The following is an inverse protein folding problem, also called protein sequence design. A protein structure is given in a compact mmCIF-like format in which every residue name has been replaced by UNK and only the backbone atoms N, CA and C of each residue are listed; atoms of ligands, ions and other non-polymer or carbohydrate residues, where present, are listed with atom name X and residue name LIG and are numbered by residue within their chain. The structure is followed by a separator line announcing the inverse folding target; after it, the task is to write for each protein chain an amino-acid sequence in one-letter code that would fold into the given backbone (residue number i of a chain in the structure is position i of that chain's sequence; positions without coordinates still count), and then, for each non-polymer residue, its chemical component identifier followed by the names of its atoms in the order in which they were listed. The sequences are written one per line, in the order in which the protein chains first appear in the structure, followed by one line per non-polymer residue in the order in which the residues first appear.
data_IF_435295501109
#
_entry.id   IF_435295501109
#
_cell.length_a   1.000
_cell.length_b   1.000
_cell.length_c   1.000
_cell.angle_alpha   90.00
_cell.angle_beta   90.00
_cell.angle_gamma   90.00
#
_symmetry.space_group_name_H-M   'P 1'
#
loop_
_entity.id
_entity.type
_entity.pdbx_description
1 polymer ?
#
# COMPACT_ATOMS: atom_id res chain seq x y z
N UNK A 1 -15.67 -19.32 -33.08
CA UNK A 1 -15.79 -19.49 -31.82
C UNK A 1 -16.80 -18.35 -31.29
N UNK A 2 -18.23 -18.17 -31.63
CA UNK A 2 -18.91 -17.42 -31.55
C UNK A 2 -19.49 -17.32 -29.76
N UNK A 3 -19.38 -16.42 -28.47
CA UNK A 3 -19.63 -16.92 -27.55
C UNK A 3 -21.04 -16.30 -27.76
N UNK A 4 -22.18 -16.59 -27.80
CA UNK A 4 -23.58 -16.26 -27.70
C UNK A 4 -23.46 -16.05 -26.03
N UNK A 5 -24.18 -14.18 -26.34
CA UNK A 5 -24.28 -13.37 -25.34
C UNK A 5 -25.87 -13.37 -24.84
N UNK A 6 -25.70 -14.12 -23.87
CA UNK A 6 -26.99 -14.34 -23.10
C UNK A 6 -27.49 -13.29 -22.35
N UNK A 7 -29.06 -13.24 -22.11
CA UNK A 7 -29.69 -11.32 -21.62
C UNK A 7 -29.84 -11.00 -20.08
N UNK A 8 -29.67 -9.94 -19.80
CA UNK A 8 -30.05 -9.27 -19.45
C UNK A 8 -31.49 -9.49 -18.11
N UNK A 9 -30.80 -10.06 -16.97
CA UNK A 9 -31.97 -10.09 -16.37
C UNK A 9 -32.12 -10.04 -15.28
N UNK A 10 -32.57 -8.97 -15.25
CA UNK A 10 -33.79 -8.04 -13.94
C UNK A 10 -33.71 -8.17 -12.88
N UNK A 11 -32.85 -8.39 -11.72
CA UNK A 11 -33.71 -8.87 -10.37
C UNK A 11 -34.23 -7.69 -9.74
N UNK A 12 -35.65 -7.07 -9.64
CA UNK A 12 -35.71 -5.99 -8.56
C UNK A 12 -36.63 -6.77 -7.39
N UNK A 13 -34.97 -6.27 -6.36
CA UNK A 13 -35.27 -6.40 -4.69
C UNK A 13 -35.46 -5.00 -3.99
N UNK A 14 -36.67 -5.31 -3.66
CA UNK A 14 -36.91 -3.77 -2.30
C UNK A 14 -36.67 -3.40 -1.70
N UNK A 15 -36.70 -2.37 -1.14
CA UNK A 15 -36.46 -1.50 0.16
C UNK A 15 -36.79 -2.68 1.75
N UNK A 16 -35.82 -1.80 2.14
CA UNK A 16 -35.82 -2.67 3.46
C UNK A 16 -35.35 -1.06 4.33
N UNK A 17 -36.28 -0.67 5.56
CA UNK A 17 -35.38 0.58 6.09
C UNK A 17 -34.67 0.55 7.26
N UNK A 18 -33.65 1.63 7.02
CA UNK A 18 -33.82 2.80 8.31
C UNK A 18 -33.67 1.96 9.90
N UNK A 19 -32.23 1.59 10.29
CA UNK A 19 -31.99 1.78 12.06
C UNK A 19 -31.35 3.08 12.32
N UNK A 20 -32.18 4.38 12.66
CA UNK A 20 -31.62 5.41 13.17
C UNK A 20 -31.21 5.22 14.84
N UNK A 21 -29.97 4.88 14.78
CA UNK A 21 -29.73 4.82 16.84
C UNK A 21 -29.65 6.07 16.92
N UNK A 22 -29.70 7.30 17.76
CA UNK A 22 -28.86 8.09 18.58
C UNK A 22 -28.60 7.60 19.78
N UNK A 23 -27.48 8.04 19.74
CA UNK A 23 -26.21 7.74 20.99
C UNK A 23 -25.06 9.05 20.55
N UNK A 24 -25.37 10.15 21.35
CA UNK A 24 -24.79 11.25 21.88
C UNK A 24 -24.32 10.94 23.03
N UNK A 25 -23.01 11.03 23.37
CA UNK A 25 -21.87 11.18 24.45
C UNK A 25 -20.81 10.71 24.41
N UNK A 26 -19.69 10.97 24.00
CA UNK A 26 -18.15 10.71 24.55
C UNK A 26 -17.34 11.79 24.81
N UNK A 27 -17.10 11.81 26.32
CA UNK A 27 -16.41 13.19 26.77
C UNK A 27 -15.22 13.33 25.51
N UNK A 28 -14.89 14.71 25.84
CA UNK A 28 -13.52 15.45 25.60
C UNK A 28 -12.31 15.00 26.03
N UNK A 29 -11.95 13.70 25.92
CA UNK A 29 -10.72 13.01 26.32
C UNK A 29 -9.15 13.42 25.78
N UNK A 30 -8.76 14.28 26.67
CA UNK A 30 -7.61 14.96 26.39
C UNK A 30 -6.96 14.24 25.52
N UNK A 31 -6.45 14.24 23.97
CA UNK A 31 -5.46 13.48 23.61
C UNK A 31 -4.07 13.62 23.50
N UNK A 32 -3.59 13.15 25.01
CA UNK A 32 -2.14 13.27 24.67
C UNK A 32 -1.80 12.50 23.87
N UNK A 33 -1.52 12.80 22.85
CA UNK A 33 -0.74 12.22 21.20
C UNK A 33 0.30 11.31 22.18
N UNK A 34 0.25 10.25 21.93
CA UNK A 34 1.37 9.22 21.99
C UNK A 34 2.54 9.69 21.10
N UNK A 35 3.50 10.07 21.81
CA UNK A 35 4.46 10.05 21.46
C UNK A 35 5.10 9.09 21.21
N UNK A 36 4.79 8.38 20.07
CA UNK A 36 5.32 7.17 19.81
C UNK A 36 7.08 6.79 19.85
N UNK A 37 7.49 6.17 20.97
CA UNK A 37 9.20 6.13 20.33
C UNK A 37 9.48 5.41 19.23
N UNK A 38 9.98 6.77 17.82
CA UNK A 38 9.98 5.87 16.79
C UNK A 38 11.43 5.43 17.26
N UNK A 39 10.86 4.25 17.85
CA UNK A 39 12.26 3.05 17.81
C UNK A 39 12.26 2.68 16.60
N UNK A 40 13.88 2.51 16.04
CA UNK A 40 14.57 1.86 15.36
C UNK A 40 13.59 1.05 14.94
N UNK A 41 12.61 0.88 14.18
CA UNK A 41 11.62 -0.54 13.78
C UNK A 41 12.92 -0.55 12.14
N UNK A 42 13.39 -1.86 12.98
CA UNK A 42 14.63 -2.28 11.93
C UNK A 42 13.90 -2.61 10.31
N UNK A 43 13.67 -1.87 9.41
CA UNK A 43 12.74 -1.96 8.22
C UNK A 43 13.21 -2.92 7.38
N UNK A 44 12.66 -4.31 7.42
CA UNK A 44 13.17 -5.20 6.97
C UNK A 44 12.53 -5.41 5.09
N UNK A 45 12.85 -5.51 4.24
CA UNK A 45 12.49 -5.57 2.97
C UNK A 45 12.79 -7.46 2.74
N UNK A 46 11.73 -7.35 1.45
CA UNK A 46 11.24 -8.90 1.61
C UNK A 46 12.08 -8.58 -0.32
N UNK A 47 12.23 -9.55 -0.69
CA UNK A 47 12.17 -10.35 -2.53
C UNK A 47 11.21 -9.95 -3.31
N UNK A 48 10.78 -9.02 -4.23
CA UNK A 48 9.67 -8.99 -4.67
C UNK A 48 8.85 -7.82 -4.26
N UNK A 49 8.83 -7.15 -2.65
CA UNK A 49 8.47 -6.22 -2.56
C UNK A 49 8.55 -4.72 -3.15
N UNK A 50 7.66 -4.29 -3.26
CA UNK A 50 7.41 -2.58 -3.85
C UNK A 50 7.72 -1.67 -3.05
N UNK A 51 8.41 -0.51 -3.79
CA UNK A 51 9.38 0.38 -2.68
C UNK A 51 9.35 1.25 -3.56
N UNK A 52 9.75 2.68 -2.97
CA UNK A 52 10.27 3.80 -3.33
C UNK A 52 11.25 4.70 -2.89
N UNK A 53 12.30 5.29 -3.42
CA UNK A 53 12.71 6.44 -2.48
C UNK A 53 11.96 6.94 -1.80
N UNK A 54 11.51 7.40 0.10
CA UNK A 54 11.66 8.37 0.24
C UNK A 54 11.36 9.77 -0.35
N UNK A 55 12.43 10.07 -0.85
CA UNK A 55 12.66 11.58 -1.85
C UNK A 55 11.69 11.26 -3.00
N UNK A 56 11.17 10.16 -3.71
CA UNK A 56 10.29 10.39 -4.61
C UNK A 56 11.11 9.09 -5.84
N UNK A 57 10.27 9.55 -6.63
CA UNK A 57 11.29 8.61 -8.09
C UNK A 57 10.25 7.43 -8.64
N UNK A 58 10.93 6.78 -9.27
CA UNK A 58 10.30 5.36 -9.54
C UNK A 58 9.46 4.33 -8.37
N UNK A 59 8.39 3.61 -8.59
CA UNK A 59 8.29 2.44 -8.36
C UNK A 59 9.25 1.48 -8.56
N UNK A 60 9.70 0.83 -7.61
CA UNK A 60 10.77 -0.41 -7.32
C UNK A 60 10.05 -1.49 -7.23
N UNK A 61 11.10 -2.78 -7.50
CA UNK A 61 11.16 -4.31 -6.59
C UNK A 61 12.15 -4.48 -6.80
N UNK A 62 11.92 -5.05 -5.11
CA UNK A 62 13.29 -5.43 -4.24
C UNK A 62 13.69 -6.87 -5.03
N UNK A 63 15.08 -6.87 -5.44
CA UNK A 63 15.27 -8.22 -6.22
C UNK A 63 16.39 -9.11 -5.11
N UNK A 64 16.83 -8.11 -4.35
CA UNK A 64 17.81 -8.90 -3.71
C UNK A 64 18.30 -7.81 -2.33
N UNK A 65 18.20 -8.80 -1.18
CA UNK A 65 18.55 -7.72 0.39
C UNK A 65 19.64 -8.06 0.89
N UNK A 66 20.77 -7.30 1.11
CA UNK A 66 22.28 -7.89 1.78
C UNK A 66 22.58 -7.00 3.08
N UNK A 67 22.88 -7.30 4.01
CA UNK A 67 22.94 -6.07 5.23
C UNK A 67 21.60 -5.32 5.19
N UNK A 68 22.06 -4.29 5.03
CA UNK A 68 21.62 -2.94 5.41
C UNK A 68 21.21 -2.12 3.79
N UNK A 69 21.33 -3.09 2.92
CA UNK A 69 21.46 -2.79 1.38
C UNK A 69 20.34 -3.53 0.23
N UNK A 70 19.52 -3.17 -0.39
CA UNK A 70 18.70 -3.45 -1.31
C UNK A 70 18.92 -3.06 -2.07
N UNK A 71 18.97 -3.85 -2.50
CA UNK A 71 19.14 -4.30 -4.85
C UNK A 71 17.69 -4.09 -4.96
N UNK A 72 17.25 -3.24 -6.13
CA UNK A 72 16.27 -3.02 -6.45
C UNK A 72 16.04 -2.79 -8.22
N UNK A 73 14.57 -3.19 -8.83
CA UNK A 73 14.66 -3.28 -9.80
C UNK A 73 13.52 -2.73 -10.60
N UNK A 74 13.64 -1.63 -11.67
CA UNK A 74 12.58 -1.10 -11.89
C UNK A 74 12.52 -0.75 -13.75
N UNK A 75 11.42 -0.78 -14.18
CA UNK A 75 11.42 -0.23 -15.87
C UNK A 75 11.20 1.25 -15.90
N UNK A 76 12.04 1.81 -16.70
CA UNK A 76 12.47 3.04 -16.91
C UNK A 76 11.15 3.89 -17.64
N UNK A 77 11.36 5.37 -17.99
CA UNK A 77 10.72 5.77 -18.78
C UNK A 77 10.31 5.18 -20.28
N UNK A 78 11.54 4.64 -20.74
CA UNK A 78 12.09 3.92 -21.76
C UNK A 78 11.34 2.68 -21.90
N UNK A 79 10.69 1.85 -21.10
CA UNK A 79 10.73 0.69 -21.32
C UNK A 79 11.31 0.16 -20.67
N UNK A 80 12.66 0.40 -20.44
CA UNK A 80 13.78 -0.96 -20.15
C UNK A 80 14.20 -1.02 -18.97
N UNK A 81 14.51 -2.29 -18.30
CA UNK A 81 14.73 -2.79 -16.99
C UNK A 81 16.14 -1.55 -16.32
N UNK A 82 16.01 -0.93 -15.37
CA UNK A 82 16.84 -0.52 -14.79
C UNK A 82 17.29 -1.13 -13.38
N UNK A 83 18.51 -1.42 -12.32
CA UNK A 83 18.86 -1.53 -11.37
C UNK A 83 19.87 -0.70 -10.53
N UNK A 84 19.16 -0.34 -9.69
CA UNK A 84 20.39 0.58 -7.94
C UNK A 84 20.10 -0.42 -7.02
N UNK A 85 21.35 0.11 -5.76
CA UNK A 85 21.59 -0.86 -4.63
C UNK A 85 21.25 0.85 -3.33
N UNK A 86 20.14 0.44 -2.64
CA UNK A 86 20.46 2.02 -1.67
C UNK A 86 19.77 0.91 -0.30
N UNK A 87 20.09 1.92 0.65
CA UNK A 87 19.85 1.68 2.16
C UNK A 87 19.02 1.05 2.24
N UNK A 88 18.92 0.33 3.41
CA UNK A 88 17.26 0.51 3.96
C UNK A 88 16.56 1.39 4.39
N UNK A 89 17.01 2.44 4.93
CA UNK A 89 16.65 3.75 5.88
C UNK A 89 16.29 4.76 4.45
N UNK A 90 16.46 4.71 3.25
CA UNK A 90 16.14 5.74 2.80
C UNK A 90 14.82 4.82 1.47
N UNK A 91 14.48 3.48 2.11
CA UNK A 91 13.50 3.61 1.22
C UNK A 91 11.83 3.17 1.90
N UNK A 92 10.47 3.41 1.35
CA UNK A 92 9.57 2.90 1.97
C UNK A 92 9.17 1.65 0.80
N UNK A 93 8.10 1.41 1.97
CA UNK A 93 7.20 0.11 1.64
C UNK A 93 6.27 0.89 0.78
N UNK A 94 4.86 0.26 0.04
CA UNK A 94 3.84 0.68 -0.75
C UNK A 94 2.38 -0.57 -0.34
#
# INVERSE_FOLDING_TARGET
MELDMSPRTKRRIAVTMLFLAIGASCPALASTAPLSPKGDAIVQFERGELVRLRSGGPMMTVSAVKDDQVECIWTDDSGQPDDATFPADVLQKF
#
